data_IF_611115565553
#
_entry.id   IF_611115565553
#
_cell.length_a   1.000
_cell.length_b   1.000
_cell.length_c   1.000
_cell.angle_alpha   90.00
_cell.angle_beta   90.00
_cell.angle_gamma   90.00
#
_symmetry.space_group_name_H-M   'P 1'
#
loop_
_entity.id
_entity.type
_entity.pdbx_description
1 polymer ?
#
# COMPACT_ATOMS: atom_id res chain seq x y z
N UNK A 1 1.68 -22.35 -8.79
CA UNK A 1 1.09 -21.39 -8.05
C UNK A 1 1.39 -20.01 -8.38
N UNK A 2 0.66 -19.46 -8.85
CA UNK A 2 1.55 -17.81 -9.57
C UNK A 2 1.23 -17.09 -8.66
N UNK A 3 2.74 -16.40 -8.32
CA UNK A 3 3.50 -15.66 -7.44
C UNK A 3 2.62 -14.20 -7.35
N UNK A 4 2.00 -14.47 -6.45
CA UNK A 4 0.88 -12.86 -6.41
C UNK A 4 2.16 -11.98 -6.32
N UNK A 5 2.02 -10.82 -7.29
CA UNK A 5 2.93 -9.64 -7.83
C UNK A 5 3.27 -8.39 -7.02
N UNK A 6 1.63 -8.84 -6.16
CA UNK A 6 1.28 -7.39 -5.18
C UNK A 6 1.82 -8.08 -3.87
N UNK A 7 2.26 -7.15 -2.31
CA UNK A 7 2.18 -7.17 -1.01
C UNK A 7 1.22 -7.48 -0.61
N UNK A 8 0.65 -8.33 0.03
CA UNK A 8 -0.59 -8.92 0.47
C UNK A 8 -0.83 -8.64 1.46
N UNK A 9 -0.11 -7.79 2.17
CA UNK A 9 -0.23 -7.19 3.61
C UNK A 9 -0.73 -5.75 3.37
N UNK A 10 -0.33 -5.03 2.62
CA UNK A 10 -0.99 -4.07 1.92
C UNK A 10 -2.40 -4.37 1.27
N UNK A 11 -2.19 -4.73 0.18
CA UNK A 11 -3.47 -5.80 -0.09
C UNK A 11 -4.81 -5.68 0.96
N UNK A 12 -4.55 -6.54 1.90
CA UNK A 12 -5.34 -6.76 3.03
C UNK A 12 -5.72 -5.77 3.89
N UNK A 13 -4.85 -4.73 4.45
CA UNK A 13 -4.96 -3.51 4.42
C UNK A 13 -6.10 -2.47 3.73
N UNK A 14 -5.60 -2.20 2.07
CA UNK A 14 -6.84 -1.66 1.78
C UNK A 14 -8.21 -2.26 1.48
N UNK A 15 -8.01 -3.46 1.19
CA UNK A 15 -9.77 -4.08 1.45
C UNK A 15 -10.02 -3.81 2.49
N UNK A 16 -9.98 -3.72 3.74
CA UNK A 16 -10.39 -3.65 4.40
C UNK A 16 -11.24 -2.41 4.78
N UNK A 17 -11.26 -1.66 3.93
CA UNK A 17 -11.99 -0.22 3.78
C UNK A 17 -13.18 -0.88 3.13
N UNK A 18 -13.56 -1.95 2.20
CA UNK A 18 -14.20 -2.38 1.45
C UNK A 18 -14.68 -1.53 0.00
N UNK A 19 -13.28 -0.50 -0.61
CA UNK A 19 -13.38 0.13 -1.58
C UNK A 19 -12.76 -0.66 -2.63
N UNK A 20 -13.28 -0.06 -3.82
CA UNK A 20 -12.36 -0.73 -4.58
C UNK A 20 -11.02 -0.06 -5.08
N UNK A 21 -10.08 -0.47 -5.51
CA UNK A 21 -8.39 0.32 -5.78
C UNK A 21 -8.38 1.24 -6.59
N UNK A 22 -9.37 1.18 -7.15
CA UNK A 22 -9.78 2.27 -8.58
C UNK A 22 -10.29 3.38 -8.16
N UNK A 23 -11.29 3.20 -6.67
CA UNK A 23 -11.51 4.29 -6.13
C UNK A 23 -10.59 5.05 -5.14
N UNK A 24 -10.12 4.05 -4.76
CA UNK A 24 -9.06 4.64 -3.72
C UNK A 24 -7.58 5.19 -4.12
N UNK A 25 -7.84 4.83 -5.46
CA UNK A 25 -6.41 5.86 -6.48
C UNK A 25 -6.78 7.22 -6.77
N UNK A 26 -8.32 7.08 -7.32
CA UNK A 26 -9.01 8.18 -7.64
C UNK A 26 -9.64 9.23 -6.61
N UNK A 27 -9.81 8.68 -5.21
CA UNK A 27 -9.52 9.36 -3.75
C UNK A 27 -8.36 10.19 -3.64
N UNK A 28 -7.04 9.40 -3.84
CA UNK A 28 -5.87 10.24 -3.41
C UNK A 28 -5.42 10.74 -4.50
N UNK A 29 -6.00 10.90 -5.17
CA UNK A 29 -5.34 12.04 -6.98
C UNK A 29 -4.28 11.15 -7.81
N UNK A 30 -4.13 9.65 -7.40
CA UNK A 30 -3.29 9.30 -8.08
C UNK A 30 -3.79 8.46 -9.11
N UNK A 31 -2.69 8.19 -10.57
CA UNK A 31 -3.27 7.15 -11.72
C UNK A 31 -3.38 5.72 -11.05
N UNK A 32 -3.96 5.00 -11.65
CA UNK A 32 -4.54 3.56 -10.96
C UNK A 32 -2.88 2.51 -11.38
N UNK A 33 -2.32 3.14 -12.33
CA UNK A 33 -0.99 2.18 -12.64
C UNK A 33 -0.03 2.39 -11.86
N UNK A 34 0.18 3.86 -10.98
CA UNK A 34 1.06 4.15 -10.46
C UNK A 34 0.42 3.56 -8.62
N UNK A 35 -0.68 3.58 -8.67
CA UNK A 35 -1.57 2.79 -7.39
C UNK A 35 -1.02 1.40 -7.31
N UNK A 36 -0.73 0.54 -8.43
CA UNK A 36 -0.88 -0.94 -8.95
C UNK A 36 0.83 -1.15 -8.95
N UNK A 37 1.45 0.14 -9.77
CA UNK A 37 2.95 -0.02 -8.33
C UNK A 37 3.11 0.11 -7.30
N UNK A 38 2.49 0.76 -6.77
CA UNK A 38 2.97 0.90 -5.06
C UNK A 38 2.32 -1.02 -4.57
N UNK A 39 1.30 -1.14 -5.00
CA UNK A 39 1.18 -2.37 -4.35
C UNK A 39 2.30 -3.74 -4.66
N UNK A 40 2.81 -3.18 -5.66
CA UNK A 40 3.49 -4.35 -6.08
C UNK A 40 5.20 -3.65 -5.15
N UNK A 41 5.31 -2.97 -4.91
CA UNK A 41 6.79 -2.03 -4.29
C UNK A 41 6.29 -0.66 -3.23
N UNK A 42 5.43 -1.00 -2.29
CA UNK A 42 4.86 -0.70 -0.98
C UNK A 42 6.24 1.02 -0.80
N UNK A 43 7.09 0.15 -0.87
CA UNK A 43 8.50 1.74 -0.50
C UNK A 43 8.93 2.65 -1.70
N UNK A 44 7.88 2.55 -2.53
CA UNK A 44 7.83 4.21 -3.14
C UNK A 44 6.50 4.88 -2.97
N UNK A 45 5.62 4.84 -1.61
CA UNK A 45 4.46 5.25 -1.07
C UNK A 45 5.32 6.21 -0.50
N UNK A 46 5.36 7.83 -0.16
CA UNK A 46 6.21 8.49 0.64
C UNK A 46 4.98 9.02 1.90
N UNK A 47 5.22 9.65 2.67
CA UNK A 47 4.21 9.87 4.20
C UNK A 47 3.19 10.52 3.71
N UNK A 48 2.65 11.73 2.40
CA UNK A 48 1.67 12.41 2.54
C UNK A 48 0.91 11.37 1.93
N UNK A 49 1.10 10.18 0.87
CA UNK A 49 0.49 9.46 0.20
C UNK A 49 0.06 8.32 1.12
N UNK A 50 0.99 7.97 2.25
CA UNK A 50 0.08 7.07 3.07
C UNK A 50 -0.60 7.66 4.19
N UNK A 51 -0.46 9.07 4.29
CA UNK A 51 -1.65 9.47 4.98
C UNK A 51 -2.96 9.64 4.64
N UNK A 52 -2.81 10.85 3.04
CA UNK A 52 -4.03 10.43 2.05
C UNK A 52 -4.53 8.70 1.89
N UNK A 53 -3.93 7.69 2.08
CA UNK A 53 -4.33 6.39 2.16
C UNK A 53 -4.97 5.77 3.37
N UNK A 54 -4.56 6.19 4.67
CA UNK A 54 -4.85 6.15 6.10
C UNK A 54 -6.92 6.91 5.62
N UNK A 55 -6.65 8.14 5.43
CA UNK A 55 -7.98 8.54 5.50
C UNK A 55 -8.66 8.25 4.63
N UNK A 56 -8.23 7.61 3.25
CA UNK A 56 -9.34 7.39 2.70
C UNK A 56 -10.39 6.23 2.95
N UNK A 57 -9.48 5.02 3.46
CA UNK A 57 -9.42 3.60 3.90
C UNK A 57 -10.41 3.87 5.31
N UNK A 58 -9.48 4.79 5.72
CA UNK A 58 -10.29 4.93 7.64
C UNK A 58 -9.67 3.83 7.98
N UNK A 59 -8.17 3.75 8.03
CA UNK A 59 -7.62 3.57 9.21
C UNK A 59 -6.80 4.59 9.82
N UNK A 60 -5.87 3.98 11.11
CA UNK A 60 -4.65 4.73 11.55
C UNK A 60 -3.48 4.92 10.65
N UNK A 61 -3.05 6.23 10.71
CA UNK A 61 -1.59 6.01 9.72
C UNK A 61 -0.55 4.83 10.07
N UNK A 62 -0.53 5.07 11.55
CA UNK A 62 0.14 3.86 11.95
C UNK A 62 -0.02 2.73 11.42
N UNK A 63 -1.32 1.93 11.11
CA UNK A 63 -1.42 1.05 10.81
C UNK A 63 -0.85 1.10 9.12
N UNK A 64 -0.38 1.56 8.06
CA UNK A 64 -0.33 1.88 6.92
C UNK A 64 1.38 2.08 7.26
N UNK A 65 2.08 2.97 8.15
CA UNK A 65 3.06 3.30 7.87
C UNK A 65 4.12 1.53 8.67
N UNK A 66 3.36 0.89 9.79
CA UNK A 66 3.84 -0.73 9.94
C UNK A 66 3.94 -1.30 8.99
N UNK A 67 2.58 -1.28 7.62
CA UNK A 67 3.11 -2.10 6.82
C UNK A 67 3.99 -2.00 5.88
N UNK A 68 4.35 -0.60 5.57
CA UNK A 68 5.19 0.11 4.51
C UNK A 68 6.88 -0.42 5.41
N UNK A 69 6.37 -0.48 6.39
CA UNK A 69 8.12 -1.13 7.32
C UNK A 69 8.47 -2.20 7.30
N UNK A 70 7.75 -2.94 7.72
CA UNK A 70 7.68 -4.19 7.47
C UNK A 70 8.04 -5.18 5.79
N UNK A 71 7.45 -4.07 4.88
CA UNK A 71 7.97 -4.23 3.87
C UNK A 71 9.64 -4.26 3.31
N UNK A 72 9.86 -3.23 3.73
CA UNK A 72 11.68 -2.49 3.95
C UNK A 72 12.28 -3.65 4.72
N UNK A 73 12.15 -4.18 5.54
CA UNK A 73 12.52 -4.90 6.35
C UNK A 73 12.30 -6.53 6.49
N UNK A 74 12.10 -6.59 5.32
CA UNK A 74 11.90 -7.87 4.51
C UNK A 74 12.74 -8.04 3.33
N UNK A 75 13.10 -6.61 2.92
CA UNK A 75 13.58 -6.24 1.88
C UNK A 75 15.35 -6.28 2.01
N UNK A 76 15.42 -5.63 3.10
CA UNK A 76 16.83 -5.43 3.91
C UNK A 76 17.05 -7.28 4.39
N UNK A 77 16.72 -8.42 4.57
CA UNK A 77 16.85 -9.38 4.98
C UNK A 77 17.66 -9.97 3.44
N UNK A 78 16.68 -9.97 2.39
CA UNK A 78 16.74 -10.16 1.46
C UNK A 78 18.14 -9.99 0.52
N UNK A 79 18.44 -8.41 0.67
CA UNK A 79 20.03 -8.09 0.55
C UNK A 79 20.94 -8.25 1.19
N UNK A 80 21.11 -9.30 2.32
CA UNK A 80 21.89 -9.32 3.35
C UNK A 80 22.46 -10.89 3.06
#
# INVERSE_FOLDING_TARGET
>A
MAEKKTYEPLDDLLDSSGLKYKVIAKKINVPYTTFYKWRINPSRIDAVSAANIAEVIGVDLTDVIFVLKNFNQELDKLAS
#
